data_IF_950562601409
#
_entry.id   IF_950562601409
#
_cell.length_a   1.000
_cell.length_b   1.000
_cell.length_c   1.000
_cell.angle_alpha   90.00
_cell.angle_beta   90.00
_cell.angle_gamma   90.00
#
_symmetry.space_group_name_H-M   'P 1'
#
loop_
_entity.id
_entity.type
_entity.pdbx_description
1 polymer ?
#
# COMPACT_ATOMS: atom_id res chain seq x y z
N UNK A 1 19.26 7.66 15.93
CA UNK A 1 19.11 6.64 15.37
C UNK A 1 17.72 6.31 14.29
N UNK A 2 17.48 6.07 13.63
CA UNK A 2 16.32 5.64 12.06
C UNK A 2 14.92 5.89 13.71
N UNK A 3 14.62 4.85 14.69
CA UNK A 3 13.63 4.61 15.25
C UNK A 3 13.18 5.80 15.65
N UNK A 4 14.28 7.03 15.84
CA UNK A 4 13.56 8.27 16.71
C UNK A 4 13.21 9.27 15.80
N UNK A 5 13.92 9.02 14.52
CA UNK A 5 13.73 9.64 12.79
C UNK A 5 11.92 9.71 12.45
N UNK A 6 11.87 8.29 13.07
CA UNK A 6 10.13 7.77 12.32
C UNK A 6 9.72 8.10 13.58
N UNK A 7 9.64 8.11 15.04
CA UNK A 7 8.53 8.33 15.50
C UNK A 7 8.65 10.29 15.77
N UNK A 8 9.37 10.79 15.00
CA UNK A 8 9.74 12.41 15.00
C UNK A 8 8.82 13.03 14.05
N UNK A 9 8.67 12.12 12.93
CA UNK A 9 7.73 12.20 12.02
C UNK A 9 6.18 11.81 12.11
N UNK A 10 6.19 10.98 12.92
CA UNK A 10 4.83 10.45 13.50
C UNK A 10 4.10 11.11 14.51
N UNK A 11 4.71 12.20 15.18
CA UNK A 11 4.60 13.54 15.86
C UNK A 11 4.37 14.53 15.47
N UNK A 12 4.51 14.49 14.22
CA UNK A 12 4.06 15.54 13.35
C UNK A 12 2.72 15.38 12.44
N UNK A 13 2.29 14.43 12.57
CA UNK A 13 1.05 13.97 11.57
C UNK A 13 1.31 14.18 10.60
N UNK A 14 2.11 13.20 9.79
CA UNK A 14 2.24 12.69 8.45
C UNK A 14 2.02 14.13 7.66
N UNK A 15 2.67 15.11 7.16
CA UNK A 15 2.50 15.71 5.80
C UNK A 15 2.89 15.51 4.58
N UNK A 16 1.76 15.46 3.55
CA UNK A 16 1.72 15.05 2.32
C UNK A 16 1.92 16.30 1.46
N UNK A 17 2.92 16.59 0.76
CA UNK A 17 3.00 17.78 -0.35
C UNK A 17 3.02 17.25 -1.76
N UNK A 18 2.07 17.51 -2.48
CA UNK A 18 1.89 17.01 -3.40
C UNK A 18 1.34 18.28 -4.76
N UNK A 19 2.29 17.89 -5.29
CA UNK A 19 2.44 19.10 -6.57
C UNK A 19 1.58 18.62 -8.03
N UNK A 20 0.52 19.43 -8.47
CA UNK A 20 0.07 19.34 -9.63
C UNK A 20 0.05 20.17 -10.74
N UNK A 21 0.25 19.80 -12.05
CA UNK A 21 0.34 20.20 -13.03
C UNK A 21 -0.74 19.81 -14.23
N UNK A 22 -1.27 20.78 -15.12
CA UNK A 22 -2.23 21.04 -16.24
C UNK A 22 -1.99 22.04 -16.83
N UNK A 23 -2.39 21.24 -18.18
CA UNK A 23 -3.15 22.63 -19.29
C UNK A 23 -3.90 23.77 -19.10
N UNK A 24 -4.76 23.75 -18.04
CA UNK A 24 -6.24 24.25 -17.81
C UNK A 24 -6.09 24.33 -16.02
N UNK A 25 -5.99 25.49 -15.45
CA UNK A 25 -6.17 25.92 -14.56
C UNK A 25 -7.43 25.13 -14.12
N UNK A 26 -8.46 25.34 -14.13
CA UNK A 26 -9.62 24.17 -13.86
C UNK A 26 -9.42 22.78 -13.83
N UNK A 27 -8.80 21.95 -14.53
CA UNK A 27 -7.95 20.52 -14.14
C UNK A 27 -7.11 20.42 -12.92
N UNK A 28 -6.73 21.31 -13.06
CA UNK A 28 -5.90 21.58 -11.19
C UNK A 28 -6.13 22.02 -10.16
N UNK A 29 -7.08 22.67 -10.12
CA UNK A 29 -8.30 23.23 -9.14
C UNK A 29 -9.16 22.19 -8.71
N UNK A 30 -10.00 21.34 -9.75
CA UNK A 30 -10.48 20.05 -9.65
C UNK A 30 -10.11 19.24 -8.61
N UNK A 31 -8.30 18.65 -9.90
CA UNK A 31 -7.56 17.53 -9.16
C UNK A 31 -7.47 17.91 -7.67
N UNK A 32 -7.24 19.08 -7.27
CA UNK A 32 -6.77 19.71 -5.62
C UNK A 32 -7.97 19.58 -4.25
N UNK A 33 -9.31 19.77 -5.12
CA UNK A 33 -10.48 19.85 -4.54
C UNK A 33 -10.61 18.02 -4.49
N UNK A 34 -10.57 17.46 -5.40
CA UNK A 34 -10.32 15.98 -4.69
C UNK A 34 -10.05 15.52 -3.58
N UNK A 35 -8.67 15.88 -4.37
CA UNK A 35 -7.27 14.87 -3.16
C UNK A 35 -7.82 15.50 -1.79
N UNK A 36 -7.78 16.74 -1.21
CA UNK A 36 -8.25 17.26 -0.20
C UNK A 36 -9.62 16.83 0.53
N UNK A 37 -10.87 16.77 -0.57
CA UNK A 37 -12.33 15.85 -0.02
C UNK A 37 -11.84 14.46 0.44
N UNK A 38 -10.63 13.67 -0.75
CA UNK A 38 -10.83 12.05 -0.04
C UNK A 38 -9.53 12.05 1.29
N UNK A 39 -8.70 13.29 1.45
CA UNK A 39 -7.98 13.30 2.59
C UNK A 39 -8.72 13.60 4.00
N UNK A 40 -9.66 14.27 3.85
CA UNK A 40 -10.78 14.71 5.21
C UNK A 40 -11.76 13.48 5.13
N UNK A 41 -12.61 13.31 3.77
CA UNK A 41 -13.56 12.32 4.42
C UNK A 41 -13.40 10.21 3.70
N UNK A 42 -12.11 10.64 3.25
CA UNK A 42 -11.70 8.97 3.10
C UNK A 42 -10.35 8.35 3.99
N UNK A 43 -10.91 8.17 5.29
CA UNK A 43 -9.95 7.11 5.63
C UNK A 43 -9.45 5.81 5.77
N UNK A 44 -10.13 5.11 4.43
CA UNK A 44 -9.76 3.94 4.29
C UNK A 44 -9.09 3.41 3.71
N UNK A 45 -7.68 4.43 3.31
CA UNK A 45 -6.57 4.07 2.89
C UNK A 45 -5.74 3.28 3.39
N UNK A 46 -5.71 3.27 5.36
CA UNK A 46 -5.02 2.39 6.25
C UNK A 46 -5.69 1.78 7.01
N UNK A 47 -6.18 0.50 7.10
CA UNK A 47 -6.50 -0.18 7.76
C UNK A 47 -5.60 -0.33 9.08
N UNK A 48 -6.44 0.36 9.89
CA UNK A 48 -5.69 -0.13 11.72
C UNK A 48 -6.50 -1.14 11.94
N UNK A 49 -5.68 -1.91 12.96
CA UNK A 49 -6.45 -2.93 13.45
C UNK A 49 -6.05 -1.98 14.82
N UNK A 50 -7.11 -1.90 15.53
CA UNK A 50 -7.42 -1.26 15.87
C UNK A 50 -6.92 -0.68 17.78
N UNK A 51 -6.79 -1.35 18.75
CA UNK A 51 -5.74 -0.71 19.67
C UNK A 51 -4.52 -1.03 19.92
N UNK A 52 -4.03 -1.82 18.91
CA UNK A 52 -2.57 -2.82 19.00
C UNK A 52 -1.60 -2.21 17.83
N UNK A 53 -2.38 -1.00 17.37
CA UNK A 53 -0.86 -0.29 16.44
C UNK A 53 -0.42 -0.82 15.32
N UNK A 54 -1.28 -2.06 15.08
CA UNK A 54 -0.63 -2.67 13.80
C UNK A 54 -1.03 -1.92 12.75
N UNK A 55 -0.17 -0.91 11.57
CA UNK A 55 -0.83 -0.58 10.47
C UNK A 55 -0.47 -1.26 8.96
N UNK A 56 -1.60 -1.56 8.39
CA UNK A 56 -1.03 -2.41 6.97
C UNK A 56 -1.37 -1.02 5.43
N UNK A 57 -1.06 -1.47 4.65
CA UNK A 57 -2.05 -0.68 3.30
C UNK A 57 -1.99 -1.49 2.67
N UNK A 58 -3.12 -1.84 1.96
CA UNK A 58 -3.35 -2.76 1.04
C UNK A 58 -4.44 -2.37 -0.05
N UNK A 59 -4.69 -2.35 -1.28
CA UNK A 59 -5.01 -1.29 -2.28
C UNK A 59 -4.71 -2.14 -3.65
N UNK A 60 -6.00 -2.19 -4.47
CA UNK A 60 -5.69 -2.71 -5.97
C UNK A 60 -5.89 -1.56 -6.69
N UNK A 61 -4.90 -1.04 -7.53
CA UNK A 61 -5.08 0.04 -8.36
C UNK A 61 -4.88 -0.52 -10.07
N UNK A 62 -6.41 -0.24 -10.92
CA UNK A 62 -6.80 -0.90 -12.01
C UNK A 62 -5.83 -0.18 -13.04
N UNK A 63 -5.80 0.98 -12.79
CA UNK A 63 -5.02 2.30 -13.59
C UNK A 63 -3.84 2.99 -13.34
N UNK A 64 -2.34 2.10 -13.35
CA UNK A 64 -1.16 2.64 -13.22
C UNK A 64 -0.95 3.94 -13.39
N UNK A 65 -0.80 4.93 -12.63
CA UNK A 65 0.42 6.01 -13.68
C UNK A 65 1.33 5.79 -14.02
N UNK A 66 1.69 6.74 -14.73
CA UNK A 66 3.41 6.49 -15.33
C UNK A 66 4.75 6.37 -14.26
N UNK A 67 4.21 7.12 -13.36
CA UNK A 67 5.40 6.57 -12.39
C UNK A 67 5.85 5.52 -11.67
N UNK A 68 4.72 5.09 -11.55
CA UNK A 68 4.21 3.23 -10.69
C UNK A 68 5.01 2.11 -12.62
N UNK A 69 4.31 2.98 -13.37
CA UNK A 69 4.85 2.11 -14.57
C UNK A 69 5.78 1.76 -14.60
N UNK A 70 6.63 2.74 -14.49
CA UNK A 70 8.24 2.57 -14.52
C UNK A 70 8.96 2.29 -13.30
N UNK A 71 8.59 3.13 -12.25
CA UNK A 71 9.34 2.15 -11.10
C UNK A 71 8.58 0.79 -10.91
N UNK A 72 7.95 0.21 -11.06
CA UNK A 72 7.90 -1.27 -10.86
C UNK A 72 7.68 -2.31 -12.17
N UNK A 73 8.19 -1.42 -13.32
CA UNK A 73 7.89 -2.04 -14.44
C UNK A 73 6.28 -2.79 -14.21
N UNK A 74 5.58 -1.95 -14.72
CA UNK A 74 3.92 -2.52 -15.00
C UNK A 74 3.69 -1.92 -16.13
N UNK A 75 3.43 -3.00 -17.09
CA UNK A 75 3.23 -3.36 -18.17
C UNK A 75 1.85 -2.65 -19.06
N UNK A 76 1.43 -1.80 -20.14
CA UNK A 76 0.56 -1.29 -20.05
C UNK A 76 -0.71 -2.33 -20.73
N UNK A 77 -1.61 -2.04 -20.00
CA UNK A 77 -3.28 -2.58 -19.30
C UNK A 77 -3.07 -3.72 -18.01
N UNK A 78 -1.52 -3.76 -17.66
CA UNK A 78 -1.82 -4.23 -16.33
C UNK A 78 -2.61 -3.43 -15.05
N UNK A 79 -3.02 -4.37 -14.27
CA UNK A 79 -3.72 -3.53 -12.88
C UNK A 79 -2.34 -3.70 -12.04
N UNK A 80 -2.40 -3.41 -10.55
CA UNK A 80 -1.58 -3.62 -9.41
C UNK A 80 -2.23 -3.82 -8.27
N UNK A 81 -1.12 -4.77 -7.02
CA UNK A 81 -1.86 -4.53 -5.89
C UNK A 81 -0.52 -3.63 -4.97
N UNK A 82 -0.71 -2.73 -4.28
CA UNK A 82 0.14 -2.40 -3.54
C UNK A 82 -0.12 -3.06 -1.79
N UNK A 83 0.72 -4.04 -1.43
CA UNK A 83 0.70 -4.62 -0.09
C UNK A 83 1.83 -4.34 0.64
N UNK A 84 1.38 -3.76 2.25
CA UNK A 84 2.39 -3.10 2.54
C UNK A 84 2.16 -3.43 4.53
N UNK A 85 2.86 -4.14 4.92
CA UNK A 85 2.73 -4.19 6.50
C UNK A 85 3.70 -4.29 7.00
N UNK A 86 3.35 -4.82 8.41
CA UNK A 86 4.64 -5.52 9.36
C UNK A 86 5.53 -6.73 9.10
N UNK A 87 6.93 -6.55 9.72
CA UNK A 87 7.98 -6.98 8.44
C UNK A 87 8.10 -8.79 8.73
N UNK A 88 7.18 -9.56 9.68
CA UNK A 88 7.10 -10.89 9.55
C UNK A 88 5.45 -11.25 8.54
N UNK A 89 4.60 -10.71 9.15
CA UNK A 89 3.40 -10.85 9.10
C UNK A 89 2.86 -10.55 7.88
N UNK A 90 3.33 -9.87 7.05
CA UNK A 90 3.29 -9.15 5.38
C UNK A 90 4.27 -10.36 4.71
N UNK A 91 5.50 -11.43 4.94
CA UNK A 91 5.51 -12.26 3.98
C UNK A 91 4.98 -13.49 4.36
N UNK A 92 4.44 -13.66 5.26
CA UNK A 92 3.15 -14.51 5.36
C UNK A 92 1.97 -14.48 4.34
N UNK A 93 1.40 -12.77 4.39
CA UNK A 93 -0.12 -12.75 3.60
C UNK A 93 0.76 -12.68 2.37
N UNK A 94 1.82 -11.99 2.09
CA UNK A 94 2.23 -12.16 0.39
C UNK A 94 2.18 -13.53 -0.22
N UNK A 95 2.56 -14.04 0.26
CA UNK A 95 2.43 -16.12 0.26
C UNK A 95 0.77 -16.31 0.09
N UNK A 96 0.12 -16.10 1.00
CA UNK A 96 -1.36 -16.09 0.19
C UNK A 96 -2.05 -15.60 -0.92
N UNK A 97 -1.40 -14.39 -0.87
CA UNK A 97 -1.82 -13.24 -1.76
C UNK A 97 -1.40 -13.43 -3.49
N UNK A 98 -0.26 -14.41 -3.16
CA UNK A 98 0.69 -14.51 -4.24
C UNK A 98 -0.17 -16.27 -5.21
N UNK A 99 -0.75 -17.27 -4.25
CA UNK A 99 -1.47 -18.34 -4.55
C UNK A 99 -3.03 -17.93 -4.87
N UNK A 100 -3.29 -16.60 -4.41
CA UNK A 100 -4.55 -16.46 -4.62
C UNK A 100 -5.30 -15.90 -5.91
N UNK A 101 -4.17 -15.06 -6.41
CA UNK A 101 -4.06 -14.35 -7.63
C UNK A 101 -3.18 -14.64 -8.51
N UNK A 102 -3.26 -14.78 -10.01
CA UNK A 102 -2.63 -15.30 -11.06
C UNK A 102 -1.54 -13.54 -10.84
N UNK A 103 -0.93 -13.16 -10.02
CA UNK A 103 -0.41 -12.10 -10.35
C UNK A 103 1.72 -12.35 -10.07
N UNK A 104 2.42 -11.60 -10.70
CA UNK A 104 3.75 -11.63 -10.93
C UNK A 104 4.05 -10.44 -9.79
N UNK A 105 5.32 -10.94 -9.21
CA UNK A 105 5.87 -9.64 -7.85
C UNK A 105 6.53 -8.57 -9.40
N UNK A 106 5.81 -7.39 -9.14
CA UNK A 106 6.96 -6.44 -10.13
C UNK A 106 7.49 -5.78 -9.27
N UNK A 107 7.90 -5.29 -7.81
CA UNK A 107 8.39 -5.27 -6.63
C UNK A 107 8.09 -5.54 -5.55
N UNK A 108 9.46 -6.05 -4.02
CA UNK A 108 9.48 -6.48 -3.37
C UNK A 108 10.28 -5.95 -2.19
N UNK A 109 9.99 -5.92 -1.51
CA UNK A 109 11.07 -5.10 -0.70
C UNK A 109 10.82 -5.71 1.52
N UNK A 110 12.02 -5.84 1.52
CA UNK A 110 11.91 -6.78 2.74
C UNK A 110 12.93 -6.54 4.04
N UNK A 111 12.94 -6.31 5.43
CA UNK A 111 13.56 -6.11 6.32
C UNK A 111 15.22 -6.28 6.34
N UNK A 112 16.06 -5.65 6.87
CA UNK A 112 15.82 -3.77 6.85
C UNK A 112 15.36 -2.71 6.17
N UNK A 113 14.65 -2.31 6.50
CA UNK A 113 13.69 -1.56 5.53
C UNK A 113 14.10 0.53 6.23
N UNK A 114 14.03 1.13 5.28
CA UNK A 114 13.83 2.18 6.33
C UNK A 114 12.87 2.48 7.41
N UNK A 115 11.59 2.30 6.91
CA UNK A 115 10.68 2.11 7.79
C UNK A 115 10.35 0.93 8.92
N UNK A 116 11.32 -0.05 8.70
CA UNK A 116 11.15 -1.26 8.84
C UNK A 116 9.96 -2.14 8.77
N UNK A 117 9.41 -2.13 7.56
CA UNK A 117 7.87 -2.41 6.83
C UNK A 117 8.93 -3.81 5.88
N UNK A 118 7.66 -4.59 5.25
CA UNK A 118 7.78 -5.23 4.16
C UNK A 118 6.46 -5.11 3.25
N UNK A 119 6.89 -5.54 2.07
CA UNK A 119 5.89 -5.04 1.19
C UNK A 119 5.98 -5.75 -0.28
N UNK A 120 5.15 -5.32 -1.07
CA UNK A 120 5.01 -5.90 -2.16
C UNK A 120 3.92 -4.99 -3.25
N UNK A 121 4.62 -4.67 -4.73
CA UNK A 121 4.03 -4.74 -5.29
C UNK A 121 3.18 -5.59 -7.22
N UNK A 122 2.34 -6.35 -6.69
CA UNK A 122 1.89 -7.34 -7.64
C UNK A 122 1.10 -6.76 -8.31
N UNK A 123 1.48 -7.32 -9.74
CA UNK A 123 1.28 -6.52 -11.20
C UNK A 123 0.54 -7.77 -12.14
N UNK A 124 -0.51 -7.54 -12.61
CA UNK A 124 -1.32 -8.83 -13.29
C UNK A 124 -2.90 -7.76 -13.90
N UNK A 125 -3.66 -8.89 -14.14
CA UNK A 125 -5.09 -8.42 -13.93
C UNK A 125 -5.59 -8.08 -12.77
N UNK A 126 -6.97 -7.23 -13.33
CA UNK A 126 -7.57 -6.30 -11.85
C UNK A 126 -8.28 -7.40 -11.19
N UNK A 127 -8.79 -8.42 -11.37
CA UNK A 127 -9.63 -9.76 -10.88
C UNK A 127 -8.37 -10.11 -9.98
N UNK A 128 -6.94 -10.48 -10.84
CA UNK A 128 -6.38 -10.65 -9.61
C UNK A 128 -5.59 -10.00 -8.99
N UNK A 129 -5.58 -8.68 -9.10
CA UNK A 129 -4.80 -7.78 -8.17
C UNK A 129 -5.71 -7.84 -6.92
N UNK A 130 -7.37 -7.94 -7.53
CA UNK A 130 -8.39 -7.91 -6.62
C UNK A 130 -8.25 -8.78 -5.64
N UNK A 131 -8.27 -10.19 -5.85
CA UNK A 131 -7.80 -11.66 -5.20
C UNK A 131 -6.62 -11.57 -4.49
N UNK A 132 -5.59 -10.87 -5.03
CA UNK A 132 -4.23 -11.12 -4.21
C UNK A 132 -4.59 -10.04 -2.97
N UNK A 133 -5.37 -9.17 -3.50
CA UNK A 133 -5.65 -7.60 -2.31
C UNK A 133 -6.28 -8.34 -0.94
N UNK A 134 -7.40 -9.25 -1.33
CA UNK A 134 -8.54 -9.46 -0.54
C UNK A 134 -7.55 -10.99 0.60
N UNK A 135 -7.06 -11.88 -0.21
CA UNK A 135 -6.52 -12.79 0.07
C UNK A 135 -5.38 -12.40 1.18
N UNK A 136 -4.31 -10.76 1.16
CA UNK A 136 -3.57 -10.32 1.63
C UNK A 136 -4.28 -9.77 3.40
N UNK A 137 -5.31 -8.66 3.11
CA UNK A 137 -5.74 -8.50 4.07
C UNK A 137 -6.04 -9.78 4.80
N UNK A 138 -6.65 -10.30 4.69
CA UNK A 138 -7.24 -12.10 5.43
C UNK A 138 -6.25 -12.90 5.94
N UNK A 139 -4.94 -12.99 5.13
CA UNK A 139 -4.05 -13.25 5.82
C UNK A 139 -3.35 -12.58 6.63
N UNK A 140 -3.03 -11.45 6.69
CA UNK A 140 -2.28 -10.63 7.68
C UNK A 140 -3.32 -10.35 8.80
N UNK A 141 -4.34 -10.12 8.98
CA UNK A 141 -5.39 -10.18 10.08
C UNK A 141 -5.47 -11.43 10.41
N UNK A 142 -5.48 -12.70 10.19
CA UNK A 142 -5.21 -13.95 10.98
C UNK A 142 -3.72 -13.89 11.60
N UNK A 143 -2.81 -13.87 10.72
CA UNK A 143 -1.19 -13.81 12.14
C UNK A 143 -1.67 -12.80 12.78
N UNK A 144 -1.96 -11.66 12.30
CA UNK A 144 -1.75 -10.72 13.90
C UNK A 144 -3.16 -10.86 14.99
N UNK A 145 -4.45 -11.48 14.91
CA UNK A 145 -4.77 -12.06 15.59
C UNK A 145 -4.33 -13.27 16.30
N UNK A 146 -3.62 -14.09 15.57
CA UNK A 146 -3.14 -15.56 16.02
C UNK A 146 -1.41 -15.71 15.78
N UNK A 147 -0.84 -14.61 16.98
CA UNK A 147 0.32 -14.82 17.53
C UNK A 147 1.46 -16.55 17.34
N UNK A 148 2.53 -16.19 16.70
CA UNK A 148 2.94 -17.39 17.57
C UNK A 148 3.18 -17.62 18.73
N UNK A 149 3.10 -18.28 19.70
CA UNK A 149 3.49 -18.38 20.69
C UNK A 149 5.08 -19.19 20.62
N UNK A 150 5.93 -18.45 21.06
CA UNK A 150 7.38 -19.12 21.49
C UNK A 150 7.72 -19.62 22.83
#
# INVERSE_FOLDING_TARGET
SAASDVYKRQKYGGSVFVLFSGPKVEDVKSGLRYIKDFIENHSELCNFDGDEGTAFYAQTIPRPGKYFQEWCDIKPGESYAYLVGGPIETNYALDKALKAGNTRVARYWYPPSHANSSGAVLAGTESACRAATTAFIEALEYAIKNPLEI
#
